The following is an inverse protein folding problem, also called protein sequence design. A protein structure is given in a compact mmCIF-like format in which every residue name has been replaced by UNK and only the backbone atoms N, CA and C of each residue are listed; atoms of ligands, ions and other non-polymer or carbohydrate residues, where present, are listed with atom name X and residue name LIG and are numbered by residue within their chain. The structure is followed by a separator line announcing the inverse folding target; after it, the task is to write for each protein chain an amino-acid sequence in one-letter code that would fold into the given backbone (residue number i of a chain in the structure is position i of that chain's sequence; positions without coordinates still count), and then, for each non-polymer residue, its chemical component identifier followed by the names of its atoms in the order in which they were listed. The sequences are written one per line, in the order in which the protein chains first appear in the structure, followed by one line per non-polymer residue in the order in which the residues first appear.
data_IF_610694931790
#
_entry.id   IF_610694931790
#
_cell.length_a   1.000
_cell.length_b   1.000
_cell.length_c   1.000
_cell.angle_alpha   90.00
_cell.angle_beta   90.00
_cell.angle_gamma   90.00
#
_symmetry.space_group_name_H-M   'P 1'
#
loop_
_entity.id
_entity.type
_entity.pdbx_description
1 polymer ?
#
# COMPACT_ATOMS: atom_id res chain seq x y z
N UNK A 1 -71.07 30.58 -31.61
CA UNK A 1 -70.20 30.81 -30.42
C UNK A 1 -69.57 29.45 -30.47
N UNK A 2 -67.56 29.70 -30.35
CA UNK A 2 -67.14 28.76 -29.63
C UNK A 2 -66.13 28.76 -29.16
N UNK A 3 -65.90 27.44 -27.85
CA UNK A 3 -65.34 27.70 -26.81
C UNK A 3 -64.17 27.12 -26.92
N UNK A 4 -63.05 27.70 -26.63
CA UNK A 4 -61.62 27.17 -26.85
C UNK A 4 -61.22 26.48 -25.38
N UNK A 5 -61.28 25.54 -25.24
CA UNK A 5 -60.84 24.56 -23.93
C UNK A 5 -59.04 24.68 -24.03
N UNK A 6 -58.33 25.73 -23.19
CA UNK A 6 -57.18 25.59 -22.80
C UNK A 6 -56.65 24.58 -21.79
N UNK A 7 -55.80 23.24 -22.81
CA UNK A 7 -55.33 22.27 -21.58
C UNK A 7 -54.23 22.99 -21.08
N UNK A 8 -54.21 23.00 -19.96
CA UNK A 8 -52.60 22.83 -19.13
C UNK A 8 -51.81 22.08 -18.80
N UNK A 9 -50.46 22.04 -19.15
CA UNK A 9 -49.65 21.10 -18.86
C UNK A 9 -48.83 21.13 -17.83
N UNK A 10 -49.26 20.46 -16.70
CA UNK A 10 -48.66 20.55 -16.04
C UNK A 10 -47.97 19.59 -15.87
N UNK A 11 -46.22 20.55 -16.20
CA UNK A 11 -44.70 19.92 -15.68
C UNK A 11 -44.11 19.50 -14.52
N UNK A 12 -44.36 17.79 -14.06
CA UNK A 12 -43.72 18.04 -13.13
C UNK A 12 -42.31 17.96 -12.79
N UNK A 13 -41.46 18.79 -11.65
CA UNK A 13 -40.41 18.89 -11.66
C UNK A 13 -39.15 17.49 -11.91
N UNK A 14 -38.48 16.92 -11.97
CA UNK A 14 -37.47 15.77 -12.12
C UNK A 14 -36.61 16.16 -10.77
N UNK A 15 -36.73 15.72 -9.62
CA UNK A 15 -35.64 15.45 -8.55
C UNK A 15 -34.83 15.10 -8.37
N UNK A 16 -33.63 15.74 -9.25
CA UNK A 16 -32.27 15.08 -9.32
C UNK A 16 -31.96 14.57 -7.59
N UNK A 17 -31.91 13.55 -7.32
CA UNK A 17 -31.31 13.01 -5.94
C UNK A 17 -29.54 13.17 -6.37
N UNK A 18 -29.20 13.87 -6.01
CA UNK A 18 -27.66 14.05 -5.77
C UNK A 18 -27.39 12.93 -4.31
N UNK A 19 -27.17 11.67 -4.97
CA UNK A 19 -26.45 10.59 -3.81
C UNK A 19 -25.06 11.84 -3.56
N UNK A 20 -24.73 11.98 -2.23
CA UNK A 20 -23.59 12.78 -1.66
C UNK A 20 -22.98 11.15 -1.26
N UNK A 21 -22.14 10.89 -1.77
CA UNK A 21 -21.10 9.59 -1.78
C UNK A 21 -20.08 10.18 -0.43
N UNK A 22 -20.53 9.96 0.27
CA UNK A 22 -19.57 10.03 1.75
C UNK A 22 -18.44 9.39 1.35
N UNK A 23 -17.31 9.86 0.70
CA UNK A 23 -16.17 9.27 1.10
C UNK A 23 -15.31 9.36 2.55
N UNK A 24 -15.83 7.96 2.83
CA UNK A 24 -14.98 7.65 4.28
C UNK A 24 -13.46 7.43 4.03
N UNK A 25 -12.77 9.05 3.95
CA UNK A 25 -11.38 8.51 4.00
C UNK A 25 -10.86 7.61 4.79
N UNK A 26 -10.43 6.39 4.51
CA UNK A 26 -9.25 5.66 5.39
C UNK A 26 -8.49 5.68 6.23
N UNK A 27 -8.29 5.90 7.34
CA UNK A 27 -7.68 6.61 8.81
C UNK A 27 -6.54 5.58 8.44
N UNK A 28 -5.68 5.85 8.47
CA UNK A 28 -3.87 5.25 9.13
C UNK A 28 -4.40 4.47 10.67
N UNK A 29 -4.09 3.17 10.16
CA UNK A 29 -4.18 2.23 11.20
C UNK A 29 -2.83 1.70 12.04
N UNK A 30 -3.17 1.23 13.28
CA UNK A 30 -1.96 0.79 14.06
C UNK A 30 -2.16 -0.93 13.71
N UNK A 31 -0.68 -1.38 13.46
CA UNK A 31 -0.18 -2.81 13.63
C UNK A 31 0.31 -2.70 14.39
N UNK A 32 0.26 -4.06 15.35
CA UNK A 32 0.90 -4.21 16.33
C UNK A 32 1.19 -5.13 16.22
N UNK A 33 2.74 -5.31 16.71
CA UNK A 33 3.67 -6.47 16.97
C UNK A 33 4.26 -6.19 18.29
N UNK A 34 4.29 -7.58 18.72
CA UNK A 34 5.17 -8.01 20.43
C UNK A 34 6.62 -8.65 20.06
N UNK A 35 7.64 -7.77 20.18
CA UNK A 35 8.87 -8.44 20.93
C UNK A 35 8.66 -8.94 21.96
N UNK A 36 8.69 -10.47 21.57
CA UNK A 36 8.65 -11.52 22.87
C UNK A 36 9.70 -12.35 23.45
N UNK A 37 9.17 -12.69 24.73
CA UNK A 37 10.09 -14.00 25.22
C UNK A 37 10.80 -15.08 24.61
N UNK A 38 10.13 -15.42 23.90
CA UNK A 38 10.66 -16.47 22.30
C UNK A 38 11.88 -16.01 21.64
N UNK A 39 12.09 -14.49 21.85
CA UNK A 39 12.89 -14.01 20.78
C UNK A 39 12.28 -13.84 19.28
N UNK A 40 10.89 -13.72 19.33
CA UNK A 40 10.10 -13.39 17.98
C UNK A 40 9.84 -12.34 18.01
N UNK A 41 9.33 -11.98 16.60
CA UNK A 41 8.25 -10.52 16.60
C UNK A 41 7.23 -11.46 16.10
N UNK A 42 5.66 -11.18 16.75
CA UNK A 42 4.65 -11.81 16.70
C UNK A 42 3.05 -10.50 16.81
N UNK A 43 2.91 -10.59 15.63
CA UNK A 43 2.63 -11.18 14.30
C UNK A 43 3.38 -10.78 13.24
N UNK A 44 4.40 -12.00 12.68
CA UNK A 44 5.30 -11.76 11.16
C UNK A 44 4.42 -12.70 10.19
N UNK A 45 4.92 -12.03 9.20
CA UNK A 45 4.50 -10.89 8.82
C UNK A 45 4.04 -9.72 9.54
N UNK A 46 4.37 -8.85 9.74
CA UNK A 46 3.49 -7.34 10.14
C UNK A 46 2.70 -6.61 8.64
N UNK A 47 1.59 -7.09 8.10
CA UNK A 47 0.74 -6.71 7.09
C UNK A 47 -0.01 -5.58 7.55
N UNK A 48 1.25 -4.01 6.51
CA UNK A 48 0.25 -3.08 7.27
C UNK A 48 -0.28 -2.82 5.31
N UNK A 49 -1.09 -1.62 5.62
CA UNK A 49 -1.71 -0.97 4.33
C UNK A 49 -0.69 0.43 4.44
N UNK A 50 -0.61 1.20 2.87
CA UNK A 50 0.24 2.16 2.93
C UNK A 50 -0.53 3.23 3.57
N UNK A 51 0.51 3.93 4.72
CA UNK A 51 -0.13 5.08 5.53
C UNK A 51 -0.38 4.73 6.98
N UNK A 52 -0.14 2.96 7.18
CA UNK A 52 -0.36 2.71 8.50
C UNK A 52 0.85 2.45 9.25
N UNK A 53 0.50 2.84 10.30
CA UNK A 53 1.88 2.49 11.40
C UNK A 53 1.84 1.07 11.85
N UNK A 54 3.54 0.51 12.16
CA UNK A 54 3.63 -0.33 13.00
C UNK A 54 3.77 -0.11 14.15
N UNK A 55 3.31 -0.81 15.43
CA UNK A 55 3.62 -0.33 16.92
C UNK A 55 4.65 -1.80 17.24
N UNK A 56 5.93 -2.18 17.29
CA UNK A 56 6.54 -2.44 18.13
C UNK A 56 6.48 -2.29 19.82
N UNK A 57 6.02 -3.58 20.69
CA UNK A 57 5.93 -3.05 21.96
C UNK A 57 7.00 -4.43 22.17
N UNK A 58 7.96 -4.01 23.09
CA UNK A 58 8.30 -5.09 23.70
C UNK A 58 7.62 -5.69 25.11
N UNK A 59 7.08 -7.02 24.63
CA UNK A 59 6.48 -7.89 26.14
C UNK A 59 7.35 -8.93 26.56
N UNK A 60 8.89 -8.62 26.61
CA UNK A 60 9.62 -9.38 27.35
C UNK A 60 10.32 -8.69 28.45
N UNK A 61 10.67 -9.74 29.13
CA UNK A 61 11.71 -8.45 30.23
C UNK A 61 13.55 -8.47 29.19
N UNK A 62 13.30 -9.40 28.60
CA UNK A 62 14.83 -8.74 27.49
C UNK A 62 14.86 -7.63 27.04
N UNK A 63 15.97 -6.86 26.80
CA UNK A 63 16.18 -6.02 25.75
C UNK A 63 16.32 -6.15 24.10
N UNK A 64 15.19 -5.36 23.50
CA UNK A 64 15.39 -5.83 22.20
C UNK A 64 15.17 -4.75 21.17
N UNK A 65 15.85 -5.02 19.54
CA UNK A 65 15.68 -3.45 19.02
C UNK A 65 14.52 -4.20 17.88
N UNK A 66 14.08 -3.38 16.75
CA UNK A 66 13.69 -3.28 15.63
C UNK A 66 14.26 -2.59 14.52
N UNK A 67 14.95 -3.23 13.90
CA UNK A 67 16.01 -2.10 12.65
C UNK A 67 15.90 -3.04 11.63
N UNK A 68 15.60 -1.89 10.26
CA UNK A 68 15.39 -2.57 8.78
C UNK A 68 16.49 -2.77 8.84
N UNK A 69 16.65 -4.03 7.92
CA UNK A 69 17.95 -4.75 7.00
C UNK A 69 18.43 -3.51 6.05
N UNK A 70 19.52 -3.81 6.30
CA UNK A 70 20.64 -2.90 5.17
C UNK A 70 20.18 -3.83 3.62
N UNK A 71 19.72 -2.76 2.58
CA UNK A 71 20.27 -1.51 2.80
C UNK A 71 19.77 -0.26 2.30
N UNK A 72 18.44 -0.77 2.89
CA UNK A 72 17.74 0.76 2.72
C UNK A 72 17.87 1.07 4.63
N UNK A 73 18.35 0.69 5.24
CA UNK A 73 18.36 1.27 6.35
C UNK A 73 17.23 2.49 7.17
N UNK A 74 15.77 2.10 6.83
CA UNK A 74 14.40 3.32 6.91
C UNK A 74 13.96 3.62 8.35
N UNK A 75 14.52 2.46 8.81
CA UNK A 75 14.33 2.49 10.64
C UNK A 75 15.58 1.62 11.71
N UNK A 76 16.05 2.31 12.84
CA UNK A 76 16.33 1.97 13.55
C UNK A 76 15.77 2.46 15.01
N UNK A 77 15.08 1.33 16.00
CA UNK A 77 14.41 1.76 17.05
C UNK A 77 15.51 1.68 18.49
N UNK A 78 16.81 1.72 18.43
CA UNK A 78 17.72 1.49 19.45
C UNK A 78 17.13 0.31 20.50
N UNK A 79 17.52 0.42 21.75
CA UNK A 79 17.18 -0.28 22.31
C UNK A 79 15.64 -0.08 23.15
N UNK A 80 15.30 -0.95 23.26
CA UNK A 80 13.38 -0.60 23.40
C UNK A 80 13.64 -2.17 24.82
N UNK A 81 13.47 -1.53 26.04
CA UNK A 81 13.53 -2.38 26.98
C UNK A 81 12.10 -2.87 27.55
N UNK A 82 11.97 -3.43 28.76
CA UNK A 82 10.67 -3.96 28.64
C UNK A 82 9.43 -3.07 28.91
N UNK A 83 8.56 -3.48 27.94
CA UNK A 83 7.22 -2.03 28.18
C UNK A 83 7.53 -1.45 27.07
N UNK A 84 8.53 -0.92 26.76
CA UNK A 84 8.98 0.00 25.47
C UNK A 84 7.86 -0.13 24.43
N UNK A 85 8.52 0.65 23.53
CA UNK A 85 7.59 0.97 21.93
C UNK A 85 7.98 1.49 21.24
N UNK A 86 8.25 0.92 19.80
CA UNK A 86 8.79 1.66 18.68
C UNK A 86 7.96 1.78 18.15
N UNK A 87 7.48 2.64 16.83
CA UNK A 87 6.62 2.77 15.66
C UNK A 87 7.33 3.51 14.43
N UNK A 88 6.87 3.01 13.17
CA UNK A 88 7.35 3.72 11.79
C UNK A 88 6.25 3.20 11.23
N UNK A 89 5.79 4.28 10.59
CA UNK A 89 5.13 4.73 9.24
C UNK A 89 4.85 4.04 7.74
N UNK A 90 4.35 2.99 7.20
CA UNK A 90 4.71 2.51 6.19
C UNK A 90 4.27 3.51 4.99
N UNK A 91 4.98 4.02 4.74
CA UNK A 91 4.52 5.33 3.54
C UNK A 91 4.93 4.87 1.86
N UNK A 92 5.87 3.53 1.70
CA UNK A 92 5.63 3.23 0.32
C UNK A 92 5.76 1.98 0.40
N UNK A 93 4.22 1.14 -0.82
CA UNK A 93 4.84 -0.27 -0.76
C UNK A 93 5.50 -1.32 -1.10
N UNK A 94 6.21 -2.39 -0.58
CA UNK A 94 7.17 -3.25 -0.42
C UNK A 94 7.38 -4.20 0.44
N UNK A 95 8.31 -4.90 0.64
CA UNK A 95 8.87 -6.13 1.83
C UNK A 95 10.20 -5.27 2.52
N UNK A 96 10.00 -5.34 3.71
CA UNK A 96 10.86 -4.77 4.55
C UNK A 96 11.43 -5.39 5.31
N UNK A 97 12.31 -6.40 5.51
CA UNK A 97 12.80 -7.41 6.10
C UNK A 97 13.64 -6.69 7.53
N UNK A 98 13.67 -6.99 8.64
CA UNK A 98 13.97 -6.41 9.85
C UNK A 98 14.04 -7.65 10.93
N UNK A 99 14.78 -6.97 11.92
CA UNK A 99 15.89 -7.84 12.91
C UNK A 99 16.09 -7.58 14.42
N UNK A 100 15.89 -8.26 15.34
CA UNK A 100 16.36 -7.60 16.84
C UNK A 100 18.08 -7.71 16.54
N UNK A 101 18.49 -6.27 16.49
CA UNK A 101 20.10 -6.53 16.94
C UNK A 101 21.18 -7.43 17.71
N UNK A 102 20.28 -7.58 19.00
CA UNK A 102 21.02 -8.31 20.07
C UNK A 102 20.29 -9.99 19.88
N UNK A 103 19.41 -10.33 18.96
CA UNK A 103 19.03 -11.93 18.92
C UNK A 103 18.99 -12.00 17.52
N UNK A 104 19.43 -11.62 16.86
CA UNK A 104 19.65 -12.00 15.08
C UNK A 104 19.82 -13.44 15.06
N UNK A 105 21.19 -13.62 15.66
CA UNK A 105 21.90 -14.79 15.81
C UNK A 105 20.66 -16.08 15.59
N UNK A 106 19.40 -16.00 17.63
CA UNK A 106 18.47 -16.68 17.50
C UNK A 106 17.31 -16.75 16.63
N UNK A 107 17.56 -16.12 15.63
CA UNK A 107 16.61 -16.21 14.44
C UNK A 107 15.68 -15.69 15.14
N UNK A 108 15.66 -13.79 15.76
CA UNK A 108 14.90 -13.34 16.23
C UNK A 108 14.67 -11.88 14.52
N UNK A 109 14.12 -12.43 13.70
CA UNK A 109 13.91 -11.82 12.45
C UNK A 109 12.59 -12.11 12.38
N UNK A 110 11.59 -10.86 11.42
CA UNK A 110 10.71 -10.43 10.66
C UNK A 110 10.70 -9.72 9.47
N UNK A 111 9.30 -9.16 8.81
CA UNK A 111 9.07 -8.72 7.82
C UNK A 111 8.15 -7.58 7.92
N UNK A 112 8.12 -6.22 7.63
CA UNK A 112 7.44 -5.25 7.56
C UNK A 112 6.48 -5.26 6.11
N UNK A 113 5.14 -4.98 6.00
CA UNK A 113 4.92 -5.06 4.50
C UNK A 113 3.38 -4.16 4.38
N UNK A 114 3.75 -3.31 3.22
CA UNK A 114 2.45 -3.07 2.37
C UNK A 114 2.36 -3.32 0.94
N UNK A 115 0.87 -3.42 0.45
CA UNK A 115 0.39 -3.45 -1.26
C UNK A 115 0.38 -2.37 -1.93
N UNK A 116 0.47 -2.32 -3.12
CA UNK A 116 -0.10 -1.26 -3.64
C UNK A 116 -1.39 -1.09 -3.31
N UNK A 117 -2.22 -0.20 -3.61
CA UNK A 117 -3.88 0.76 -4.09
C UNK A 117 -3.92 0.60 -5.47
N UNK A 118 -5.18 0.29 -6.06
CA UNK A 118 -5.23 0.14 -7.43
C UNK A 118 -6.69 0.54 -7.24
N UNK A 119 -6.97 1.76 -7.86
CA UNK A 119 -8.76 1.73 -8.01
C UNK A 119 -8.97 2.41 -9.79
N UNK A 120 -9.81 1.94 -10.10
CA UNK A 120 -11.55 0.43 -9.28
C UNK A 120 -10.69 -0.92 -9.32
N UNK A 121 -10.66 -1.16 -8.73
CA UNK A 121 -10.07 -3.05 -8.48
C UNK A 121 -10.87 -4.03 -9.69
N UNK A 122 -11.77 -3.84 -10.50
CA UNK A 122 -12.31 -3.87 -11.79
C UNK A 122 -12.84 -3.24 -12.80
N UNK A 123 -13.08 -3.42 -13.78
CA UNK A 123 -13.49 -2.62 -14.62
C UNK A 123 -13.52 -3.37 -16.30
N UNK A 124 -14.42 -2.32 -17.20
CA UNK A 124 -14.38 -3.00 -18.76
C UNK A 124 -13.12 -2.59 -19.41
N UNK A 125 -12.61 -2.77 -20.31
CA UNK A 125 -11.69 -2.69 -21.23
C UNK A 125 -12.01 -0.78 -21.78
N UNK A 126 -10.73 0.02 -21.59
CA UNK A 126 -10.67 1.06 -21.46
C UNK A 126 -11.06 1.82 -20.16
N UNK A 127 -10.78 0.86 -19.03
CA UNK A 127 -10.72 1.65 -17.59
C UNK A 127 -9.59 2.59 -17.35
N UNK A 128 -9.43 3.47 -16.47
CA UNK A 128 -8.08 4.36 -16.50
C UNK A 128 -7.95 3.83 -15.01
N UNK A 129 -6.99 2.76 -14.53
CA UNK A 129 -6.37 2.25 -13.11
C UNK A 129 -5.45 3.37 -12.59
N UNK A 130 -5.77 3.37 -11.22
CA UNK A 130 -4.50 4.49 -10.37
C UNK A 130 -4.10 3.62 -9.79
N UNK A 131 -2.67 3.22 -10.17
CA UNK A 131 -1.67 2.24 -8.96
C UNK A 131 -0.88 3.38 -8.30
N UNK A 132 -1.19 3.41 -7.01
CA UNK A 132 -0.75 4.12 -5.75
C UNK A 132 -0.22 3.04 -5.07
N UNK A 133 1.13 3.57 -4.96
CA UNK A 133 2.46 2.73 -4.42
C UNK A 133 2.65 3.72 -3.56
N UNK A 134 2.66 4.79 -2.83
CA UNK A 134 3.05 5.40 -2.10
C UNK A 134 1.96 6.64 -1.59
N UNK A 135 2.13 6.85 0.04
CA UNK A 135 1.53 8.37 0.54
C UNK A 135 2.30 9.28 0.54
N UNK A 136 3.44 9.25 0.33
CA UNK A 136 4.19 10.32 -0.26
C UNK A 136 4.53 10.36 -1.49
N UNK A 137 6.01 11.36 -1.52
CA UNK A 137 6.60 11.56 -3.25
C UNK A 137 7.97 11.17 -2.30
N UNK A 138 8.64 10.14 -3.34
CA UNK A 138 10.05 9.62 -2.92
C UNK A 138 10.54 10.81 -2.58
N UNK A 139 11.36 10.52 -1.56
CA UNK A 139 12.44 10.76 -0.69
C UNK A 139 13.11 11.27 -1.52
N UNK A 140 14.36 12.17 -1.56
CA UNK A 140 15.53 12.43 -2.13
C UNK A 140 16.49 11.08 -2.29
N UNK A 141 17.18 10.95 -3.09
CA UNK A 141 17.73 9.66 -3.01
C UNK A 141 16.76 8.44 -3.42
N UNK A 142 15.73 8.55 -3.61
CA UNK A 142 14.87 7.05 -3.47
C UNK A 142 13.81 7.34 -4.84
N UNK A 143 13.47 6.21 -5.30
CA UNK A 143 12.54 6.03 -6.45
C UNK A 143 11.12 4.70 -5.98
N UNK A 144 10.63 4.89 -6.57
CA UNK A 144 9.37 3.82 -6.88
C UNK A 144 9.61 2.67 -8.10
N UNK A 145 9.68 1.66 -7.96
CA UNK A 145 10.03 0.17 -9.38
C UNK A 145 8.33 0.09 -9.61
N UNK A 146 7.50 -0.04 -10.36
CA UNK A 146 6.78 -0.94 -10.41
C UNK A 146 6.96 -2.05 -11.65
N UNK A 147 5.90 -2.82 -10.88
CA UNK A 147 6.21 -4.02 -12.38
C UNK A 147 4.42 -4.21 -12.47
N UNK A 148 4.45 -5.00 -13.20
CA UNK A 148 3.02 -5.23 -13.88
C UNK A 148 3.23 -6.78 -14.10
N UNK A 149 1.68 -7.82 -14.22
CA UNK A 149 2.08 -9.04 -14.86
C UNK A 149 0.36 -8.91 -15.59
N UNK A 150 0.47 -9.34 -17.26
CA UNK A 150 -0.48 -9.58 -17.66
C UNK A 150 -1.53 -11.05 -17.37
N UNK A 151 -2.29 -11.28 -17.76
CA UNK A 151 -3.25 -12.92 -17.65
C UNK A 151 -2.03 -13.38 -17.58
N UNK A 152 -1.86 -14.30 -16.95
CA UNK A 152 -1.64 -15.77 -16.87
C UNK A 152 0.13 -15.61 -17.19
N UNK A 153 0.73 -14.21 -17.40
CA UNK A 153 2.22 -13.75 -17.04
C UNK A 153 2.87 -13.60 -15.75
N UNK A 154 4.12 -13.64 -16.14
CA UNK A 154 4.98 -12.92 -15.44
C UNK A 154 5.04 -11.87 -14.85
N UNK A 155 5.42 -11.18 -13.93
CA UNK A 155 6.33 -9.93 -13.70
C UNK A 155 7.10 -9.24 -14.59
N UNK A 156 6.92 -8.44 -15.02
CA UNK A 156 7.93 -7.23 -15.95
C UNK A 156 7.59 -5.82 -15.30
N UNK A 157 8.78 -5.22 -15.78
CA UNK A 157 8.65 -3.87 -15.32
C UNK A 157 8.02 -3.05 -16.05
N UNK A 158 7.33 -2.42 -15.41
CA UNK A 158 6.09 -1.21 -16.31
C UNK A 158 6.30 -0.26 -16.00
N UNK A 159 7.21 0.57 -14.74
CA UNK A 159 7.54 1.76 -14.82
C UNK A 159 8.73 1.70 -13.44
N UNK A 160 9.80 2.32 -13.73
CA UNK A 160 11.21 2.56 -13.01
C UNK A 160 11.19 3.86 -12.69
N UNK A 161 12.05 4.76 -11.53
CA UNK A 161 12.63 5.58 -11.68
C UNK A 161 11.09 6.71 -11.14
N UNK A 162 9.81 6.54 -10.77
CA UNK A 162 9.28 6.94 -10.43
C UNK A 162 9.25 7.64 -8.96
N UNK A 163 8.79 9.07 -8.87
CA UNK A 163 9.08 9.69 -8.45
C UNK A 163 7.56 10.24 -7.24
N UNK A 164 6.34 9.96 -8.16
CA UNK A 164 5.01 10.12 -7.94
C UNK A 164 4.54 9.05 -6.89
N UNK A 165 3.18 9.47 -6.11
CA UNK A 165 2.79 8.75 -5.32
C UNK A 165 2.09 7.69 -5.93
N UNK A 166 1.69 8.38 -7.19
CA UNK A 166 0.89 7.05 -8.22
C UNK A 166 0.87 7.41 -9.25
N UNK A 167 0.23 6.40 -10.69
CA UNK A 167 0.46 6.34 -11.98
C UNK A 167 -0.50 6.07 -12.54
N UNK A 168 -1.34 6.05 -14.04
CA UNK A 168 -2.03 5.57 -14.03
C UNK A 168 -2.14 4.36 -15.43
N UNK A 169 -2.85 3.52 -15.45
CA UNK A 169 -2.69 2.93 -16.06
C UNK A 169 -4.17 2.57 -17.33
N UNK A 170 -3.81 2.46 -18.68
CA UNK A 170 -4.78 2.47 -19.60
C UNK A 170 -5.25 0.85 -19.61
N UNK A 171 -6.66 0.84 -19.81
CA UNK A 171 -6.74 -0.83 -20.29
C UNK A 171 -6.84 -0.38 -21.74
N UNK A 172 -7.12 0.33 -22.44
CA UNK A 172 -7.48 0.26 -23.55
C UNK A 172 -6.45 -0.33 -24.38
N UNK A 173 -7.32 -1.91 -25.42
CA UNK A 173 -6.47 -2.66 -26.14
C UNK A 173 -6.22 -3.49 -25.38
N UNK A 174 -5.96 -4.30 -23.88
CA UNK A 174 -5.81 -4.81 -23.30
C UNK A 174 -6.83 -5.97 -23.29
N UNK A 175 -6.37 -7.30 -23.14
CA UNK A 175 -7.38 -8.78 -22.70
C UNK A 175 -8.38 -8.44 -21.79
N UNK A 176 -9.22 -8.91 -21.81
CA UNK A 176 -9.86 -9.35 -20.69
C UNK A 176 -9.05 -10.53 -19.54
N UNK A 177 -9.06 -10.59 -18.44
CA UNK A 177 -8.21 -10.68 -17.54
C UNK A 177 -7.72 -10.33 -15.89
N UNK A 178 -6.81 -11.05 -15.32
CA UNK A 178 -6.22 -10.57 -14.20
C UNK A 178 -4.91 -9.66 -14.17
N UNK A 179 -4.80 -8.66 -13.74
CA UNK A 179 -3.69 -7.97 -14.06
C UNK A 179 -3.12 -7.75 -12.62
N UNK A 180 -1.97 -8.11 -12.42
CA UNK A 180 -1.34 -7.61 -10.87
C UNK A 180 -0.42 -6.79 -11.15
N UNK A 181 -0.56 -5.99 -10.16
CA UNK A 181 0.55 -4.65 -9.73
C UNK A 181 1.55 -4.92 -8.23
N UNK A 182 2.51 -4.45 -8.54
CA UNK A 182 3.64 -4.53 -7.28
C UNK A 182 4.72 -3.64 -7.58
N UNK A 183 5.00 -2.92 -6.34
CA UNK A 183 6.13 -2.17 -6.45
C UNK A 183 7.15 -2.26 -5.07
N UNK A 184 8.03 -1.72 -5.74
CA UNK A 184 9.23 -1.66 -3.98
C UNK A 184 10.15 -0.34 -3.90
N UNK A 185 10.39 0.05 -3.20
CA UNK A 185 11.11 1.48 -2.61
C UNK A 185 12.88 1.11 -3.15
N UNK A 186 13.23 2.43 -4.05
CA UNK A 186 14.90 1.12 -4.36
C UNK A 186 15.57 3.13 -4.11
N UNK A 187 16.66 3.05 -3.46
CA UNK A 187 17.76 3.87 -3.29
C UNK A 187 18.56 4.07 -4.60
N UNK A 188 18.66 5.10 -5.36
CA UNK A 188 18.99 5.62 -6.31
C UNK A 188 20.41 5.62 -6.56
N UNK A 189 21.53 5.85 -6.02
CA UNK A 189 23.17 5.79 -5.50
C UNK A 189 23.57 4.11 -5.26
N UNK A 190 22.68 3.56 -4.24
CA UNK A 190 23.35 2.47 -4.20
C UNK A 190 22.38 1.28 -4.84
N UNK A 191 21.69 1.55 -5.62
CA UNK A 191 20.82 0.49 -6.53
C UNK A 191 19.90 -0.21 -4.87
N UNK A 192 20.08 -0.04 -3.70
CA UNK A 192 19.28 -1.13 -2.74
C UNK A 192 18.32 -0.82 -2.73
N UNK A 193 17.57 -1.52 -3.00
CA UNK A 193 15.85 -1.88 -2.86
C UNK A 193 15.36 -2.54 -1.89
N UNK A 194 13.37 -2.34 -1.23
CA UNK A 194 12.78 -2.86 -0.52
C UNK A 194 12.90 -4.33 -1.32
N UNK A 195 12.43 -5.62 -0.94
CA UNK A 195 11.23 -6.59 -1.29
C UNK A 195 10.20 -5.78 -2.20
N UNK A 196 9.67 -6.39 -3.17
CA UNK A 196 8.79 -5.97 -4.14
C UNK A 196 7.33 -6.64 -3.12
N UNK A 197 6.41 -5.09 -3.10
CA UNK A 197 5.07 -5.07 -2.35
C UNK A 197 4.28 -6.91 -2.61
N UNK A 198 3.88 -7.26 -1.78
CA UNK A 198 2.38 -8.29 -2.07
C UNK A 198 1.41 -7.47 -3.33
N UNK A 199 1.72 -8.51 -4.45
CA UNK A 199 0.75 -7.77 -5.28
C UNK A 199 -0.45 -7.76 -5.27
N UNK A 200 -1.22 -6.80 -6.07
CA UNK A 200 -2.38 -6.28 -5.90
C UNK A 200 -3.22 -6.96 -7.27
N UNK A 201 -4.58 -7.41 -7.28
CA UNK A 201 -5.17 -7.92 -8.39
C UNK A 201 -6.49 -7.02 -8.65
N UNK A 202 -6.35 -6.87 -10.13
CA UNK A 202 -7.54 -6.07 -10.72
C UNK A 202 -8.21 -7.12 -11.84
N UNK A 203 -9.24 -7.12 -11.93
CA UNK A 203 -10.09 -7.84 -13.28
C UNK A 203 -10.77 -6.95 -14.30
N UNK A 204 -9.94 -7.44 -15.21
CA UNK A 204 -10.24 -6.56 -16.27
C UNK A 204 -11.89 -7.36 -16.99
N UNK A 205 -12.93 -6.90 -17.89
CA UNK A 205 -14.28 -7.33 -18.16
C UNK A 205 -14.52 -7.32 -19.55
#
# INVERSE_FOLDING_TARGET
MSRLVRTFRVAAPIAVVFALLSQTGAFAATVNVSMTSSLRFSPDPAKAKLGDTITWTNTSSFSHTTTQDSPLSLWDSGTVGAGGTFSFTVTAAGLYPYHCTFHQASGMVGTAGARDIVTPPFGPIGTMFTVKVATVTAPAGFVYDIQKANPGGGFTDWMTNVTSTSKTWDSTGQAAGIYKFRSRLRNTSSGAASGYSPAFSIQIR
#
